data_IF_261679128825
#
_entry.id   IF_261679128825
#
_cell.length_a   1.000
_cell.length_b   1.000
_cell.length_c   1.000
_cell.angle_alpha   90.00
_cell.angle_beta   90.00
_cell.angle_gamma   90.00
#
_symmetry.space_group_name_H-M   'P 1'
#
loop_
_entity.id
_entity.type
_entity.pdbx_description
1 polymer ?
#
# COMPACT_ATOMS: atom_id res chain seq x y z
N UNK A 1 38.22 -1.87 30.63
CA UNK A 1 37.70 -1.02 30.35
C UNK A 1 37.63 -1.10 28.70
N UNK A 2 36.76 -2.04 27.88
CA UNK A 2 36.54 -1.97 26.34
C UNK A 2 35.27 -1.84 26.03
N UNK A 3 35.63 -0.10 25.58
CA UNK A 3 34.68 0.68 24.87
C UNK A 3 33.92 -0.15 24.35
N UNK A 4 31.89 0.17 24.66
CA UNK A 4 31.14 -0.68 23.42
C UNK A 4 30.96 0.60 22.27
N UNK A 5 31.00 -0.32 21.63
CA UNK A 5 30.74 0.15 20.25
C UNK A 5 28.97 -0.24 20.09
N UNK A 6 28.67 1.36 20.44
CA UNK A 6 27.30 1.98 19.98
C UNK A 6 26.82 1.84 18.74
N UNK A 7 25.41 1.02 18.83
CA UNK A 7 25.13 1.23 17.02
C UNK A 7 24.26 1.93 16.97
N UNK A 8 24.78 3.22 17.27
CA UNK A 8 23.64 4.33 16.83
C UNK A 8 23.74 5.21 15.48
N UNK A 9 24.50 4.32 14.58
CA UNK A 9 24.50 5.01 13.24
C UNK A 9 23.68 4.21 12.14
N UNK A 10 23.61 3.06 11.90
CA UNK A 10 22.66 2.18 11.20
C UNK A 10 21.17 2.76 11.23
N UNK A 11 20.47 3.38 12.02
CA UNK A 11 19.38 3.83 12.27
C UNK A 11 18.97 4.35 11.54
N UNK A 12 19.62 5.89 11.57
CA UNK A 12 19.44 6.99 11.07
C UNK A 12 19.62 7.11 9.84
N UNK A 13 20.69 6.25 8.76
CA UNK A 13 20.54 6.14 7.68
C UNK A 13 20.21 5.28 7.17
N UNK A 14 19.12 4.48 7.39
CA UNK A 14 17.81 3.53 6.14
C UNK A 14 17.20 4.59 6.77
N UNK A 15 16.41 5.22 7.58
CA UNK A 15 15.16 6.03 7.55
C UNK A 15 15.30 6.80 6.72
N UNK A 16 15.63 7.92 6.65
CA UNK A 16 16.35 9.13 5.34
C UNK A 16 15.88 7.97 4.02
N UNK A 17 17.00 7.37 3.49
CA UNK A 17 16.76 6.58 2.14
C UNK A 17 15.49 5.84 2.16
N UNK A 18 14.57 5.47 2.92
CA UNK A 18 13.18 5.32 2.33
C UNK A 18 12.42 5.90 2.51
N UNK A 19 12.80 7.05 2.58
CA UNK A 19 11.80 8.57 2.75
C UNK A 19 12.07 8.97 1.30
N UNK A 20 12.72 9.27 0.99
CA UNK A 20 14.02 9.19 -0.17
C UNK A 20 13.04 8.56 -1.30
N UNK A 21 13.73 7.44 -1.55
CA UNK A 21 13.28 6.95 -2.37
C UNK A 21 11.27 7.08 -2.80
N UNK A 22 10.66 6.97 -1.70
CA UNK A 22 9.18 7.13 -1.11
C UNK A 22 9.06 8.77 -1.68
N UNK A 23 9.54 9.35 -1.70
CA UNK A 23 9.30 10.75 -2.56
C UNK A 23 9.59 10.81 -4.27
N UNK A 24 10.75 10.41 -4.38
CA UNK A 24 11.06 9.86 -6.04
C UNK A 24 9.64 9.88 -6.52
N UNK A 25 9.32 8.02 -5.97
CA UNK A 25 7.92 7.67 -6.64
C UNK A 25 6.95 8.35 -6.62
N UNK A 26 6.63 9.14 -5.39
CA UNK A 26 5.46 10.08 -5.12
C UNK A 26 5.57 11.49 -6.86
N UNK A 27 6.89 12.20 -6.77
CA UNK A 27 7.18 12.84 -7.94
C UNK A 27 6.92 12.26 -9.15
N UNK A 28 7.41 10.87 -9.29
CA UNK A 28 7.47 10.19 -10.99
C UNK A 28 5.86 10.17 -11.02
N UNK A 29 4.94 9.37 -10.22
CA UNK A 29 3.94 9.32 -9.83
C UNK A 29 3.22 10.15 -10.89
N UNK A 30 2.75 11.36 -9.95
CA UNK A 30 2.57 12.45 -10.09
C UNK A 30 2.44 12.92 -11.56
N UNK A 31 4.25 13.45 -12.15
CA UNK A 31 4.36 13.48 -12.90
C UNK A 31 3.62 12.78 -14.26
N UNK A 32 3.82 11.42 -14.49
CA UNK A 32 3.27 10.77 -15.08
C UNK A 32 1.75 10.84 -15.13
N UNK A 33 1.23 10.91 -14.39
CA UNK A 33 -0.31 10.72 -14.05
C UNK A 33 -0.64 12.56 -14.60
N UNK A 34 -0.17 13.42 -14.93
CA UNK A 34 -0.20 14.31 -15.43
C UNK A 34 0.33 14.41 -17.12
N UNK A 35 0.95 13.83 -17.75
CA UNK A 35 1.41 13.19 -18.73
C UNK A 35 0.00 12.48 -18.61
N UNK A 36 -0.01 11.36 -18.56
CA UNK A 36 -1.53 10.47 -18.99
C UNK A 36 -2.29 11.11 -19.15
N UNK A 37 -3.08 12.65 -18.52
CA UNK A 37 -4.01 13.16 -18.29
C UNK A 37 -4.46 14.03 -19.56
N UNK A 38 -2.76 14.53 -19.81
CA UNK A 38 -2.86 15.42 -21.17
C UNK A 38 -2.90 14.51 -22.53
N UNK A 39 -2.56 13.39 -22.49
CA UNK A 39 -2.25 12.17 -23.54
C UNK A 39 -2.96 11.84 -23.93
N UNK A 40 -4.27 11.34 -23.41
CA UNK A 40 -5.15 10.32 -23.34
C UNK A 40 -6.54 11.04 -22.22
N UNK A 41 -7.52 11.41 -23.57
CA UNK A 41 -8.80 12.18 -23.17
C UNK A 41 -9.99 10.99 -22.81
N UNK A 42 -9.82 9.56 -22.84
CA UNK A 42 -10.12 8.35 -22.22
C UNK A 42 -9.59 8.68 -20.23
N UNK A 43 -8.57 8.96 -20.48
CA UNK A 43 -7.98 8.60 -18.73
C UNK A 43 -8.07 9.86 -17.96
N UNK A 44 -7.94 11.43 -18.78
CA UNK A 44 -8.51 12.57 -18.92
C UNK A 44 -10.36 12.38 -18.37
N UNK A 45 -11.00 11.97 -19.01
CA UNK A 45 -12.55 11.53 -18.63
C UNK A 45 -12.54 11.20 -16.87
N UNK A 46 -12.13 9.65 -17.13
CA UNK A 46 -12.02 9.18 -15.51
C UNK A 46 -11.85 10.01 -14.52
N UNK A 47 -10.82 11.06 -14.36
CA UNK A 47 -10.47 11.62 -13.47
C UNK A 47 -11.40 12.81 -13.38
N UNK A 48 -12.42 13.11 -14.01
CA UNK A 48 -12.83 14.49 -14.15
C UNK A 48 -14.28 14.44 -13.00
N UNK A 49 -15.05 15.26 -12.64
CA UNK A 49 -16.13 15.86 -12.24
C UNK A 49 -16.98 16.60 -13.02
N UNK A 50 -18.18 15.83 -12.79
CA UNK A 50 -19.47 16.09 -13.85
C UNK A 50 -19.59 17.73 -13.28
N UNK A 51 -19.69 18.66 -14.09
CA UNK A 51 -19.84 20.30 -14.04
C UNK A 51 -18.63 21.03 -13.80
N UNK A 52 -17.58 20.13 -13.49
CA UNK A 52 -16.37 21.17 -13.17
C UNK A 52 -15.57 21.28 -14.62
N UNK A 53 -15.34 22.69 -15.27
CA UNK A 53 -14.84 23.12 -16.42
C UNK A 53 -13.67 22.27 -16.51
N UNK A 54 -13.37 21.72 -17.51
CA UNK A 54 -11.69 21.72 -17.80
C UNK A 54 -10.43 23.13 -17.26
N UNK A 55 -10.62 23.60 -17.45
CA UNK A 55 -9.87 25.22 -17.14
C UNK A 55 -9.77 25.30 -15.85
N UNK A 56 -10.71 25.04 -14.83
CA UNK A 56 -10.67 24.75 -13.42
C UNK A 56 -9.88 23.65 -13.11
N UNK A 57 -10.37 22.48 -13.70
CA UNK A 57 -9.36 20.96 -13.49
C UNK A 57 -7.76 21.61 -13.77
N UNK A 58 -7.30 22.55 -15.11
CA UNK A 58 -6.12 22.36 -15.60
C UNK A 58 -5.70 23.34 -14.41
N UNK A 59 -6.10 24.08 -13.71
CA UNK A 59 -5.91 25.56 -12.98
C UNK A 59 -4.99 24.35 -11.67
N UNK A 60 -5.40 23.07 -11.07
CA UNK A 60 -4.09 22.32 -10.63
C UNK A 60 -2.69 22.00 -10.97
N UNK A 61 -2.77 21.92 -12.40
CA UNK A 61 -1.37 21.31 -13.18
C UNK A 61 -0.04 22.43 -12.44
N UNK A 62 -0.28 23.69 -12.42
CA UNK A 62 1.32 23.89 -11.62
C UNK A 62 1.37 24.06 -10.07
N UNK A 63 0.15 24.25 -9.87
CA UNK A 63 0.53 23.85 -7.84
C UNK A 63 0.86 22.33 -7.79
N UNK A 64 0.07 21.39 -8.62
CA UNK A 64 0.85 19.71 -8.51
C UNK A 64 2.20 19.69 -8.47
N UNK A 65 2.66 20.21 -10.07
CA UNK A 65 4.04 20.00 -10.12
C UNK A 65 5.03 21.23 -9.50
N UNK A 66 4.51 22.18 -8.63
CA UNK A 66 5.28 23.00 -7.44
C UNK A 66 5.54 22.42 -6.50
N UNK A 67 4.41 22.52 -5.79
CA UNK A 67 4.29 22.37 -4.44
C UNK A 67 4.39 20.78 -4.19
N UNK A 68 3.93 19.42 -5.04
CA UNK A 68 3.59 18.29 -4.73
C UNK A 68 5.01 17.99 -5.03
N UNK A 69 4.92 18.05 -6.96
CA UNK A 69 6.28 16.66 -7.20
C UNK A 69 7.34 17.39 -6.76
N UNK A 70 7.66 18.93 -7.36
CA UNK A 70 8.77 19.40 -7.49
C UNK A 70 9.33 19.66 -5.46
N UNK A 71 8.69 19.94 -5.10
CA UNK A 71 9.30 19.26 -3.12
C UNK A 71 9.25 17.86 -2.75
N UNK A 72 8.55 16.92 -3.35
CA UNK A 72 9.07 15.94 -3.30
C UNK A 72 10.44 15.65 -3.50
N UNK A 73 10.62 16.04 -5.46
CA UNK A 73 11.94 15.82 -5.81
C UNK A 73 13.07 16.41 -4.81
N UNK A 74 13.18 17.85 -4.04
CA UNK A 74 13.54 18.80 -3.31
C UNK A 74 13.91 17.71 -1.95
N UNK A 75 12.63 17.29 -1.36
CA UNK A 75 12.86 16.61 -0.25
C UNK A 75 13.59 15.07 -0.48
N UNK A 76 13.46 14.40 -1.90
CA UNK A 76 14.43 13.45 -1.32
C UNK A 76 15.67 13.87 -1.61
N UNK A 77 16.12 14.46 -1.98
CA UNK A 77 17.89 15.37 -1.83
C UNK A 77 18.23 15.75 -0.32
N UNK A 78 16.74 16.28 0.36
CA UNK A 78 17.10 17.13 1.43
C UNK A 78 16.15 16.84 2.54
N UNK A 79 17.16 16.21 3.15
CA UNK A 79 16.34 15.88 4.63
C UNK A 79 15.89 17.22 5.46
N UNK A 80 15.03 17.77 5.31
CA UNK A 80 14.06 18.59 5.92
C UNK A 80 12.40 18.50 6.41
N UNK A 81 12.24 18.46 7.34
CA UNK A 81 10.75 18.17 7.94
C UNK A 81 9.53 19.49 7.70
N UNK A 82 9.93 20.38 6.99
CA UNK A 82 9.36 21.61 6.41
C UNK A 82 8.48 21.12 5.36
N UNK A 83 9.17 20.58 4.63
CA UNK A 83 8.96 20.38 2.69
C UNK A 83 8.07 19.21 3.11
N UNK A 84 8.18 17.92 4.21
CA UNK A 84 7.40 16.99 4.29
C UNK A 84 6.04 17.66 4.59
N UNK A 85 5.97 18.63 5.74
CA UNK A 85 4.50 19.58 6.38
C UNK A 85 3.94 19.62 5.25
N UNK A 86 4.70 20.89 4.12
CA UNK A 86 4.17 21.78 2.92
C UNK A 86 3.42 20.80 2.21
N UNK A 87 4.25 19.60 1.14
CA UNK A 87 3.69 18.57 0.51
C UNK A 87 2.37 17.99 1.25
N UNK A 88 2.64 17.76 2.62
CA UNK A 88 1.42 16.98 3.34
C UNK A 88 -0.34 18.23 3.37
N UNK A 89 0.36 19.29 3.68
CA UNK A 89 -0.84 20.72 3.32
C UNK A 89 -1.06 20.65 2.43
N UNK A 90 -0.06 20.54 0.86
CA UNK A 90 -0.92 20.58 -0.35
C UNK A 90 -2.19 19.14 -0.79
N UNK A 91 -1.27 18.39 -0.14
CA UNK A 91 -2.35 17.01 -0.47
C UNK A 91 -3.54 16.75 0.39
N UNK A 92 -3.75 17.29 1.36
CA UNK A 92 -5.01 17.45 2.44
C UNK A 92 -5.94 18.82 1.49
N UNK A 93 -4.91 19.97 1.22
CA UNK A 93 -6.04 20.68 0.69
C UNK A 93 -6.67 20.20 -0.62
N UNK A 94 -5.75 19.89 -1.40
CA UNK A 94 -6.24 18.93 -2.89
C UNK A 94 -7.22 18.13 -2.16
N UNK A 95 -7.20 16.90 -1.32
CA UNK A 95 -8.03 16.37 -0.40
C UNK A 95 -9.38 16.65 -0.28
N UNK A 96 -9.14 17.87 0.52
CA UNK A 96 -10.83 18.41 0.81
C UNK A 96 -11.33 19.16 -0.33
N UNK A 97 -10.75 19.84 -1.44
CA UNK A 97 -11.75 20.01 -2.69
C UNK A 97 -11.83 19.18 -3.66
N UNK A 98 -11.52 17.59 -3.66
CA UNK A 98 -12.08 16.75 -4.60
C UNK A 98 -13.24 16.11 -3.58
N UNK A 99 -13.15 15.71 -2.13
CA UNK A 99 -14.35 15.60 -1.31
C UNK A 99 -15.11 16.59 -1.38
N UNK A 100 -14.86 17.88 -1.79
CA UNK A 100 -16.35 18.80 -1.86
C UNK A 100 -16.57 18.92 -3.06
N UNK A 101 -15.86 18.38 -4.21
CA UNK A 101 -16.40 18.47 -5.67
C UNK A 101 -17.25 17.07 -5.91
N UNK A 102 -16.95 16.20 -4.98
CA UNK A 102 -17.53 14.45 -5.24
C UNK A 102 -18.75 15.15 -4.66
N UNK A 103 -18.85 15.89 -3.29
CA UNK A 103 -20.02 16.10 -2.49
C UNK A 103 -21.17 17.06 -3.45
N UNK A 104 -20.70 17.83 -4.40
CA UNK A 104 -21.49 18.76 -5.10
C UNK A 104 -21.70 18.44 -6.58
N UNK A 105 -21.61 17.29 -6.87
CA UNK A 105 -21.78 17.07 -8.33
C UNK A 105 -22.15 15.47 -8.36
N UNK A 106 -22.02 14.88 -7.22
CA UNK A 106 -22.15 13.32 -7.31
C UNK A 106 -21.35 12.30 -7.83
N UNK A 107 -20.13 13.17 -8.34
CA UNK A 107 -19.56 12.15 -9.19
C UNK A 107 -17.74 12.23 -8.53
N UNK A 108 -16.67 12.20 -9.63
CA UNK A 108 -15.26 11.98 -9.61
C UNK A 108 -14.74 11.11 -8.25
N UNK A 109 -15.29 9.77 -8.05
CA UNK A 109 -15.04 8.56 -6.76
C UNK A 109 -13.57 8.33 -7.62
N UNK A 110 -13.24 7.72 -8.13
CA UNK A 110 -11.60 7.86 -9.07
C UNK A 110 -10.78 9.00 -8.24
N UNK A 111 -10.86 10.32 -8.70
CA UNK A 111 -10.04 11.45 -8.28
C UNK A 111 -9.97 12.01 -6.76
N UNK A 112 -11.12 11.28 -6.50
CA UNK A 112 -11.05 11.54 -4.88
C UNK A 112 -10.25 10.34 -3.91
N UNK A 113 -10.70 9.43 -4.15
CA UNK A 113 -10.27 8.51 -3.98
C UNK A 113 -8.62 8.66 -3.88
N UNK A 114 -8.06 8.82 -5.05
CA UNK A 114 -6.46 8.71 -5.58
C UNK A 114 -6.02 9.86 -4.75
N UNK A 115 -6.49 10.88 -4.41
CA UNK A 115 -6.75 12.43 -3.98
C UNK A 115 -6.48 11.94 -1.83
N UNK A 116 -7.19 11.09 -1.78
CA UNK A 116 -7.45 10.90 -0.20
C UNK A 116 -6.76 9.46 0.31
N UNK A 117 -6.49 8.59 -1.14
CA UNK A 117 -4.84 7.93 -0.13
C UNK A 117 -3.77 8.14 -0.63
N UNK A 118 -3.58 9.52 -1.37
CA UNK A 118 -2.22 10.51 -1.37
C UNK A 118 -1.71 11.36 -0.40
N UNK A 119 -3.19 11.81 0.42
CA UNK A 119 -2.59 12.54 1.58
C UNK A 119 -2.85 11.66 3.12
N UNK A 120 -2.93 9.86 3.12
CA UNK A 120 -3.07 9.41 3.52
C UNK A 120 -1.52 8.88 3.55
N UNK A 121 -1.12 8.13 2.51
CA UNK A 121 0.26 8.14 2.22
C UNK A 121 1.23 9.14 2.28
N UNK A 122 1.38 10.39 2.68
CA UNK A 122 2.00 11.48 3.33
C UNK A 122 2.17 11.42 4.82
N UNK A 123 0.70 11.66 5.20
CA UNK A 123 0.33 11.67 6.67
C UNK A 123 1.65 10.51 7.30
N UNK A 124 1.29 9.06 6.10
CA UNK A 124 2.44 8.26 7.21
C UNK A 124 4.08 8.47 6.82
N UNK A 125 4.44 8.78 5.86
CA UNK A 125 5.85 9.41 5.76
C UNK A 125 5.63 10.24 6.68
N UNK A 126 4.91 11.27 7.32
CA UNK A 126 5.49 12.12 8.26
C UNK A 126 5.18 11.40 9.28
N UNK A 127 4.62 10.41 9.55
CA UNK A 127 4.38 10.33 11.23
C UNK A 127 4.35 8.66 11.54
N UNK A 128 5.22 8.32 9.93
CA UNK A 128 5.27 6.37 10.49
C UNK A 128 5.72 6.09 12.09
N UNK A 129 6.85 6.22 12.49
CA UNK A 129 7.15 6.53 14.05
C UNK A 129 6.31 6.53 15.19
N UNK A 130 5.43 7.05 14.75
CA UNK A 130 3.88 7.14 15.82
C UNK A 130 2.99 5.93 15.72
N UNK A 131 2.96 5.11 14.33
CA UNK A 131 1.69 4.36 14.02
C UNK A 131 2.18 3.04 14.72
N UNK A 132 3.63 2.63 14.96
CA UNK A 132 4.06 1.13 15.39
C UNK A 132 3.53 1.19 17.14
N UNK A 133 2.68 0.19 17.40
CA UNK A 133 2.51 -0.20 18.45
C UNK A 133 2.16 -1.28 19.02
N UNK A 134 2.60 -2.10 20.17
CA UNK A 134 2.74 -3.44 20.50
C UNK A 134 1.46 -3.92 20.47
N UNK A 135 0.27 -5.75 20.68
CA UNK A 135 -0.35 -5.67 20.45
C UNK A 135 -0.96 -5.56 21.76
N UNK A 136 -1.93 -5.91 22.45
CA UNK A 136 -2.87 -6.05 23.56
C UNK A 136 -2.73 -7.32 23.52
N UNK A 137 -2.23 -7.86 24.82
CA UNK A 137 -2.44 -9.07 25.37
C UNK A 137 -3.78 -10.27 25.16
N UNK A 138 -4.85 -9.01 24.93
CA UNK A 138 -6.18 -9.88 24.88
C UNK A 138 -6.01 -10.67 23.87
N UNK A 139 -6.46 -12.04 23.22
CA UNK A 139 -7.18 -12.63 22.53
C UNK A 139 -8.28 -12.32 21.86
N UNK A 140 -9.21 -12.15 22.63
CA UNK A 140 -10.69 -11.51 21.78
C UNK A 140 -10.51 -10.58 21.30
N UNK A 141 -9.63 -9.56 22.05
CA UNK A 141 -9.52 -8.09 21.27
C UNK A 141 -8.64 -8.27 19.95
N UNK A 142 -7.53 -8.62 20.16
CA UNK A 142 -6.76 -9.20 18.80
C UNK A 142 -7.63 -9.40 17.50
N UNK A 143 -8.04 -10.51 17.74
CA UNK A 143 -9.08 -11.46 16.76
C UNK A 143 -10.36 -10.70 16.61
N UNK A 144 -11.03 -9.99 17.45
CA UNK A 144 -12.20 -8.39 16.72
C UNK A 144 -11.72 -7.38 15.71
N UNK A 145 -10.24 -6.98 16.57
CA UNK A 145 -9.56 -6.23 15.69
C UNK A 145 -9.07 -6.84 14.08
N UNK A 146 -8.42 -7.56 14.18
CA UNK A 146 -8.17 -8.28 12.85
C UNK A 146 -9.35 -8.82 11.93
N UNK A 147 -10.42 -9.07 12.13
CA UNK A 147 -11.37 -9.64 11.86
C UNK A 147 -12.27 -7.86 10.97
N UNK A 148 -12.15 -7.05 12.02
CA UNK A 148 -12.79 -5.83 11.10
C UNK A 148 -12.10 -5.29 10.65
N UNK A 149 -10.65 -4.95 10.70
CA UNK A 149 -9.78 -4.75 9.39
C UNK A 149 -9.77 -5.36 8.28
N UNK A 150 -9.56 -7.02 8.53
CA UNK A 150 -9.52 -8.10 7.83
C UNK A 150 -10.47 -7.55 6.81
N UNK A 151 -12.05 -7.33 7.06
CA UNK A 151 -12.97 -6.90 6.41
C UNK A 151 -12.98 -5.83 5.71
N UNK A 152 -12.76 -4.50 6.33
CA UNK A 152 -12.44 -3.42 5.74
C UNK A 152 -11.30 -3.07 4.92
N UNK A 153 -10.35 -3.90 4.70
CA UNK A 153 -9.19 -3.97 3.74
C UNK A 153 -9.65 -4.49 2.64
N UNK A 154 -10.25 -6.23 2.57
CA UNK A 154 -11.05 -6.45 1.68
C UNK A 154 -11.83 -5.91 0.89
N UNK A 155 -12.79 -5.51 1.79
CA UNK A 155 -14.19 -4.54 1.22
C UNK A 155 -13.65 -3.35 -0.05
N UNK A 156 -12.76 -2.53 1.26
CA UNK A 156 -12.54 -1.50 0.17
C UNK A 156 -10.95 -1.45 -1.06
N UNK A 157 -10.22 -2.53 -0.86
CA UNK A 157 -9.29 -3.28 -2.02
C UNK A 157 -9.85 -3.99 -2.69
N UNK A 158 -10.93 -5.10 -2.89
CA UNK A 158 -11.07 -5.90 -3.65
C UNK A 158 -12.99 -5.91 -3.80
N UNK A 159 -13.22 -4.58 -3.67
CA UNK A 159 -14.80 -4.05 -3.89
C UNK A 159 -14.85 -2.84 -4.10
N UNK A 160 -14.49 -1.85 -3.47
CA UNK A 160 -14.78 -0.51 -3.97
C UNK A 160 -13.61 0.37 -4.73
N UNK A 161 -12.52 -0.21 -4.67
CA UNK A 161 -11.19 0.51 -5.61
C UNK A 161 -11.59 -0.48 -7.05
N UNK A 162 -11.99 -1.69 -7.04
CA UNK A 162 -12.30 -2.41 -8.57
C UNK A 162 -13.78 -1.40 -8.58
N UNK A 163 -14.79 -1.20 -8.37
CA UNK A 163 -15.93 -0.77 -8.84
C UNK A 163 -15.27 0.52 -9.09
N UNK A 164 -14.90 1.15 -8.62
CA UNK A 164 -14.54 3.13 -8.82
C UNK A 164 -13.60 2.93 -9.92
N UNK A 165 -12.75 1.90 -10.51
CA UNK A 165 -12.26 2.10 -11.54
C UNK A 165 -13.44 1.05 -12.52
N UNK A 166 -13.85 0.14 -12.74
CA UNK A 166 -14.98 -0.07 -13.60
C UNK A 166 -15.84 1.12 -13.94
N UNK A 167 -16.18 2.00 -12.56
CA UNK A 167 -17.32 3.08 -13.01
C UNK A 167 -16.75 4.18 -14.13
N UNK A 168 -14.94 4.25 -13.43
CA UNK A 168 -14.51 5.62 -14.09
C UNK A 168 -14.08 5.27 -15.51
N UNK A 169 -13.90 3.82 -16.14
CA UNK A 169 -13.35 3.65 -17.32
C UNK A 169 -14.69 3.13 -18.10
N UNK A 170 -15.83 3.24 -17.90
CA UNK A 170 -17.20 2.60 -18.26
C UNK A 170 -17.09 1.45 -18.76
N UNK A 171 -16.22 0.48 -17.76
CA UNK A 171 -16.28 -0.84 -17.77
C UNK A 171 -17.74 -1.83 -17.36
N UNK A 172 -17.60 -2.97 -17.62
CA UNK A 172 -19.36 -3.39 -17.29
C UNK A 172 -18.82 -4.04 -15.76
N UNK A 173 -19.86 -4.13 -14.71
CA UNK A 173 -19.50 -4.60 -13.74
C UNK A 173 -20.03 -6.00 -13.57
N UNK A 174 -20.11 -6.56 -14.82
CA UNK A 174 -20.90 -7.68 -15.34
C UNK A 174 -19.29 -8.69 -15.90
N UNK A 175 -19.16 -9.87 -15.11
CA UNK A 175 -18.02 -10.25 -15.59
C UNK A 175 -18.35 -10.80 -17.04
N UNK A 176 -17.81 -11.36 -17.91
CA UNK A 176 -17.73 -12.04 -19.49
C UNK A 176 -16.88 -13.32 -18.59
N UNK A 177 -18.28 -14.47 -18.68
CA UNK A 177 -18.02 -16.13 -18.30
C UNK A 177 -17.17 -16.44 -19.83
N UNK A 178 -15.55 -16.48 -19.60
CA UNK A 178 -15.02 -17.20 -20.29
C UNK A 178 -13.73 -17.60 -19.52
N UNK A 179 -12.80 -18.26 -20.27
CA UNK A 179 -11.69 -19.20 -19.44
C UNK A 179 -10.93 -18.26 -18.52
N UNK A 180 -10.78 -17.01 -19.41
CA UNK A 180 -10.38 -15.69 -17.61
C UNK A 180 -10.78 -15.68 -16.95
N UNK A 181 -12.02 -15.62 -16.56
CA UNK A 181 -13.37 -15.40 -15.39
C UNK A 181 -12.64 -16.93 -14.60
N UNK A 182 -12.74 -18.23 -15.10
CA UNK A 182 -12.76 -19.26 -14.58
C UNK A 182 -11.55 -19.29 -13.91
N UNK A 183 -10.05 -19.11 -14.50
CA UNK A 183 -9.46 -18.81 -14.00
C UNK A 183 -8.99 -17.64 -12.82
N UNK A 184 -9.54 -16.54 -13.07
CA UNK A 184 -9.65 -15.43 -12.10
C UNK A 184 -9.82 -15.79 -10.76
N UNK A 185 -11.12 -16.68 -10.92
CA UNK A 185 -12.10 -16.95 -9.97
C UNK A 185 -11.23 -17.96 -8.81
N UNK A 186 -10.26 -19.39 -9.94
CA UNK A 186 -9.79 -19.82 -8.85
C UNK A 186 -8.61 -19.30 -8.46
N UNK A 187 -7.51 -18.08 -9.61
CA UNK A 187 -6.95 -17.59 -8.48
C UNK A 187 -7.31 -16.68 -6.97
N UNK A 188 -8.31 -15.97 -7.13
CA UNK A 188 -9.14 -15.25 -6.17
C UNK A 188 -8.98 -16.36 -4.84
N UNK A 189 -9.71 -17.50 -5.04
CA UNK A 189 -9.62 -18.47 -4.22
C UNK A 189 -8.41 -19.11 -3.49
N UNK A 190 -7.40 -19.61 -4.48
CA UNK A 190 -6.56 -19.65 -3.91
C UNK A 190 -5.47 -18.45 -3.00
N UNK A 191 -5.60 -17.37 -3.45
CA UNK A 191 -5.01 -16.05 -2.57
C UNK A 191 -5.84 -15.86 -1.66
N UNK A 192 -6.89 -15.91 -1.56
CA UNK A 192 -7.58 -15.88 -0.24
C UNK A 192 -7.73 -16.97 0.27
N UNK A 193 -7.54 -18.36 0.46
CA UNK A 193 -6.94 -19.14 1.19
C UNK A 193 -5.75 -19.22 1.36
N UNK A 194 -4.72 -18.79 1.18
CA UNK A 194 -3.28 -18.40 1.64
C UNK A 194 -3.57 -17.13 2.53
N UNK A 195 -4.32 -16.07 2.20
CA UNK A 195 -4.53 -14.79 2.89
C UNK A 195 -5.07 -15.64 4.41
N UNK A 196 -6.38 -16.34 4.47
CA UNK A 196 -6.43 -16.67 5.70
C UNK A 196 -5.80 -17.63 6.50
N UNK A 197 -5.33 -18.16 5.86
CA UNK A 197 -4.18 -19.03 6.37
C UNK A 197 -3.13 -18.72 6.93
N UNK A 198 -2.66 -17.18 6.21
CA UNK A 198 -1.66 -16.30 7.01
C UNK A 198 -2.01 -15.79 8.08
N UNK A 199 -3.41 -15.28 8.20
CA UNK A 199 -4.22 -14.58 9.11
C UNK A 199 -3.61 -15.50 10.48
N UNK A 200 -4.40 -16.79 10.48
CA UNK A 200 -4.61 -17.84 11.36
C UNK A 200 -3.18 -17.76 11.98
N UNK A 201 -2.11 -18.02 11.37
CA UNK A 201 -0.55 -18.00 11.97
C UNK A 201 -0.05 -17.07 12.48
N UNK A 202 -0.42 -15.89 12.19
CA UNK A 202 -0.27 -14.08 12.55
C UNK A 202 -1.21 -14.63 14.24
N UNK A 203 -2.48 -14.75 14.16
CA UNK A 203 -3.06 -14.70 15.47
C UNK A 203 -2.57 -15.41 16.20
N UNK A 204 -2.50 -16.92 16.27
CA UNK A 204 -1.92 -18.09 16.57
C UNK A 204 -0.61 -17.95 17.46
N UNK A 205 0.25 -17.91 16.39
CA UNK A 205 1.41 -18.14 16.92
C UNK A 205 2.03 -17.01 17.27
N UNK A 206 1.75 -15.93 16.47
CA UNK A 206 2.20 -14.42 16.46
C UNK A 206 1.87 -13.84 18.12
N UNK A 207 0.92 -14.24 18.16
CA UNK A 207 0.11 -13.31 19.36
C UNK A 207 -0.39 -11.99 19.19
N UNK A 208 -0.82 -11.63 17.94
CA UNK A 208 -1.14 -10.21 17.37
C UNK A 208 -1.87 -9.91 16.39
N UNK A 209 -1.69 -9.18 15.51
CA UNK A 209 -2.50 -8.71 14.35
C UNK A 209 -1.51 -8.40 12.89
N UNK A 210 -1.97 -8.30 12.00
CA UNK A 210 -1.24 -7.69 10.65
C UNK A 210 -1.01 -6.80 10.89
N UNK A 211 -1.61 -6.08 11.73
CA UNK A 211 -1.46 -4.28 11.45
C UNK A 211 -0.12 -3.71 11.91
N UNK A 212 0.81 -3.00 10.82
CA UNK A 212 1.65 -1.80 11.69
C UNK A 212 1.18 -1.45 13.16
N UNK A 213 -0.11 -1.16 13.10
CA UNK A 213 -0.76 -0.52 14.50
C UNK A 213 -0.64 -1.41 15.57
N UNK A 214 -0.94 -2.53 15.88
CA UNK A 214 -0.97 -3.57 16.32
C UNK A 214 -0.72 -4.99 16.65
N UNK A 215 0.92 -5.07 16.06
CA UNK A 215 1.67 -5.74 15.79
C UNK A 215 2.34 -7.34 16.42
N UNK A 216 2.11 -8.21 15.94
CA UNK A 216 2.96 -9.66 16.62
C UNK A 216 4.32 -9.50 17.63
N UNK A 217 3.24 -10.23 18.81
CA UNK A 217 4.60 -10.18 19.72
C UNK A 217 5.67 -11.38 19.80
N UNK A 218 5.53 -12.57 18.28
CA UNK A 218 6.17 -13.28 18.42
C UNK A 218 6.48 -13.35 16.89
N UNK A 219 7.58 -13.65 16.60
CA UNK A 219 8.23 -13.80 14.93
C UNK A 219 7.77 -15.21 14.45
N UNK A 220 6.66 -15.38 13.98
CA UNK A 220 6.04 -16.33 12.99
C UNK A 220 6.56 -16.82 11.77
N UNK A 221 7.33 -17.81 12.00
CA UNK A 221 8.06 -18.83 10.57
C UNK A 221 7.26 -20.00 10.31
N UNK A 222 6.17 -20.51 10.56
CA UNK A 222 5.47 -21.73 10.16
C UNK A 222 4.01 -21.22 9.49
N UNK A 223 3.92 -22.32 8.93
CA UNK A 223 2.96 -22.02 7.93
C UNK A 223 3.58 -21.64 6.88
N UNK A 224 2.67 -20.65 6.13
CA UNK A 224 2.80 -20.44 5.05
C UNK A 224 4.35 -19.02 5.17
N UNK A 225 4.31 -18.45 5.86
CA UNK A 225 5.48 -17.71 6.18
C UNK A 225 6.71 -19.11 6.43
N UNK A 226 7.11 -20.09 6.11
CA UNK A 226 7.93 -21.00 6.12
C UNK A 226 8.52 -21.05 4.91
N UNK A 227 7.52 -20.81 3.80
CA UNK A 227 7.49 -20.46 2.25
C UNK A 227 8.41 -19.14 1.44
N UNK A 228 7.48 -18.05 2.17
CA UNK A 228 7.39 -16.84 1.77
C UNK A 228 7.46 -15.47 2.72
N UNK A 229 7.98 -14.73 3.21
CA UNK A 229 8.08 -14.33 4.26
C UNK A 229 7.05 -12.63 4.32
N UNK A 230 6.48 -12.41 3.16
CA UNK A 230 4.88 -11.87 3.25
C UNK A 230 4.07 -12.62 2.57
N UNK A 231 3.32 -13.39 2.80
CA UNK A 231 2.37 -14.09 2.82
C UNK A 231 1.18 -13.77 2.29
N UNK A 232 0.79 -12.81 3.00
CA UNK A 232 -0.33 -11.91 2.88
C UNK A 232 -0.33 -10.75 1.72
N UNK A 233 0.82 -10.47 1.75
CA UNK A 233 1.03 -9.19 0.31
C UNK A 233 0.67 -10.06 -0.78
N UNK A 234 1.48 -11.09 -1.07
CA UNK A 234 1.26 -11.83 -1.83
C UNK A 234 -0.33 -12.56 -1.98
N UNK A 235 -0.74 -12.86 -1.37
CA UNK A 235 -2.52 -13.05 -1.58
C UNK A 235 -3.14 -11.79 -2.12
N UNK A 236 -2.82 -10.49 -1.19
CA UNK A 236 -3.83 -9.29 -1.39
C UNK A 236 -3.50 -8.97 -2.78
N UNK A 237 -1.91 -9.18 -3.14
CA UNK A 237 -1.37 -8.70 -4.71
C UNK A 237 -2.73 -9.70 -6.04
N UNK A 238 -2.60 -10.73 -5.43
CA UNK A 238 -3.22 -12.00 -6.50
C UNK A 238 -4.48 -12.08 -6.69
N UNK A 239 -5.08 -12.03 -5.36
CA UNK A 239 -6.73 -11.36 -5.79
C UNK A 239 -6.65 -10.18 -6.42
N UNK A 240 -6.05 -9.18 -6.41
CA UNK A 240 -6.24 -7.63 -6.90
C UNK A 240 -5.90 -8.15 -8.39
N UNK A 241 -5.09 -8.94 -9.00
CA UNK A 241 -4.57 -9.11 -10.08
C UNK A 241 -5.81 -10.26 -11.09
N UNK A 242 -6.37 -11.37 -9.93
CA UNK A 242 -7.56 -11.91 -9.84
C UNK A 242 -9.06 -11.61 -10.35
N UNK A 243 -9.35 -10.46 -10.14
CA UNK A 243 -10.41 -9.52 -10.14
C UNK A 243 -9.99 -8.61 -11.75
N UNK A 244 -8.21 -8.18 -12.27
CA UNK A 244 -8.31 -7.80 -12.80
C UNK A 244 -8.79 -9.05 -13.84
N UNK A 245 -8.58 -10.03 -14.12
CA UNK A 245 -8.62 -11.33 -14.96
C UNK A 245 -10.30 -11.27 -15.01
N UNK A 246 -11.22 -11.20 -14.44
CA UNK A 246 -12.40 -11.91 -13.71
C UNK A 246 -13.45 -10.37 -14.88
N UNK A 247 -12.81 -9.25 -14.25
CA UNK A 247 -13.41 -7.86 -14.80
C UNK A 247 -12.68 -7.50 -16.46
N UNK A 248 -11.58 -8.63 -16.68
CA UNK A 248 -10.82 -8.04 -18.26
C UNK A 248 -10.26 -6.84 -17.98
N UNK A 249 -9.84 -6.16 -17.20
CA UNK A 249 -9.54 -4.78 -16.74
C UNK A 249 -8.38 -4.32 -17.06
N UNK A 250 -8.03 -3.63 -17.39
CA UNK A 250 -6.53 -3.11 -17.19
C UNK A 250 -5.95 -2.18 -16.39
N UNK A 251 -6.89 -1.27 -15.94
CA UNK A 251 -7.03 0.17 -14.95
C UNK A 251 -6.72 -0.93 -13.63
N UNK A 252 -7.51 -1.94 -13.30
CA UNK A 252 -7.53 -2.84 -12.23
C UNK A 252 -6.10 -3.75 -12.10
N UNK A 253 -5.48 -4.25 -12.93
CA UNK A 253 -4.16 -4.83 -12.99
C UNK A 253 -2.85 -3.65 -12.74
N UNK A 254 -3.64 -2.56 -13.68
CA UNK A 254 -2.57 -1.34 -13.03
C UNK A 254 -2.46 -0.95 -11.55
N UNK A 255 -3.49 -0.61 -10.97
CA UNK A 255 -3.65 -0.45 -9.56
C UNK A 255 -3.38 -1.66 -8.81
N UNK A 256 -3.26 -2.81 -9.28
CA UNK A 256 -2.88 -3.88 -8.20
C UNK A 256 -1.08 -4.11 -7.74
N UNK A 257 -0.62 -3.83 -9.80
CA UNK A 257 0.35 -3.54 -9.53
C UNK A 257 1.51 -2.63 -9.14
N UNK A 258 0.72 -1.38 -9.21
CA UNK A 258 1.25 0.20 -8.41
C UNK A 258 1.47 -0.18 -7.16
N UNK A 259 0.14 -1.25 -6.68
CA UNK A 259 0.26 -1.03 -4.94
C UNK A 259 0.95 -2.08 -4.66
N UNK A 260 1.44 -3.32 -5.63
CA UNK A 260 2.75 -4.30 -5.08
C UNK A 260 4.00 -3.44 -5.01
N UNK A 261 3.87 -2.14 -6.43
CA UNK A 261 5.21 -1.62 -6.43
C UNK A 261 5.82 -0.67 -5.12
N UNK A 262 4.68 0.09 -4.59
CA UNK A 262 4.54 0.74 -3.55
C UNK A 262 4.63 0.06 -2.27
N UNK A 263 4.11 -1.12 -1.84
CA UNK A 263 4.33 -1.87 -0.91
C UNK A 263 5.89 -2.57 -0.67
N UNK A 264 6.23 -2.39 -2.00
CA UNK A 264 7.52 -3.07 -2.30
C UNK A 264 8.80 -2.32 -1.72
N UNK A 265 8.59 -1.18 -2.01
CA UNK A 265 9.72 0.11 -2.24
C UNK A 265 9.08 1.15 -1.01
N UNK A 266 8.08 1.01 -0.20
CA UNK A 266 7.92 1.99 0.80
C UNK A 266 7.71 0.88 2.44
N UNK A 267 6.46 0.74 2.25
CA UNK A 267 6.13 -0.35 3.28
C UNK A 267 6.75 -1.85 3.71
N UNK A 268 7.59 -2.72 3.19
CA UNK A 268 8.58 -4.11 2.93
C UNK A 268 9.53 -3.42 4.22
N UNK A 269 10.54 -2.28 3.02
CA UNK A 269 12.02 -1.65 4.22
C UNK A 269 11.78 -1.13 5.54
N UNK A 270 10.28 -0.92 6.09
CA UNK A 270 9.84 -0.11 7.04
C UNK A 270 9.56 -1.63 8.13
N UNK A 271 8.87 -2.61 7.35
CA UNK A 271 8.52 -3.82 8.44
C UNK A 271 9.42 -4.51 8.29
N UNK A 272 10.29 -4.77 7.31
CA UNK A 272 11.46 -5.43 7.93
C UNK A 272 12.83 -4.80 8.85
N UNK A 273 12.95 -3.60 9.14
CA UNK A 273 13.59 -2.74 9.93
C UNK A 273 12.89 -3.09 11.47
N UNK A 274 11.73 -2.55 11.31
CA UNK A 274 10.86 -2.85 12.54
C UNK A 274 11.27 -3.99 12.72
N UNK A 275 10.77 -5.42 12.37
CA UNK A 275 11.12 -6.58 12.72
C UNK A 275 12.56 -7.11 13.15
N UNK A 276 13.92 -6.31 12.52
CA UNK A 276 14.82 -6.33 12.91
C UNK A 276 15.29 -5.83 13.80
N UNK A 277 14.53 -5.11 14.69
CA UNK A 277 14.91 -3.74 15.45
C UNK A 277 14.18 -4.55 16.92
N UNK A 278 13.27 -5.64 16.78
CA UNK A 278 12.27 -5.90 17.97
C UNK A 278 13.01 -7.65 17.99
N UNK A 279 13.53 -8.23 16.78
CA UNK A 279 13.16 -9.23 17.00
C UNK A 279 14.76 -10.07 16.50
N UNK A 280 15.48 -8.71 16.06
CA UNK A 280 17.22 -9.11 15.91
C UNK A 280 17.80 -10.40 15.09
N UNK A 281 18.33 -11.18 15.58
CA UNK A 281 19.01 -12.22 14.83
C UNK A 281 18.31 -13.16 14.12
N UNK A 282 17.34 -13.64 15.18
CA UNK A 282 16.32 -14.22 14.52
C UNK A 282 15.66 -14.11 13.14
N UNK A 283 15.18 -12.88 13.44
CA UNK A 283 14.81 -12.55 12.32
C UNK A 283 15.65 -12.61 11.22
N UNK A 284 17.30 -12.02 10.96
CA UNK A 284 17.86 -12.02 10.67
C UNK A 284 18.25 -13.09 9.85
N UNK A 285 18.15 -14.33 10.46
CA UNK A 285 18.33 -15.63 10.17
C UNK A 285 17.65 -15.79 8.89
N UNK A 286 16.00 -15.72 9.73
CA UNK A 286 14.81 -16.26 8.78
C UNK A 286 15.16 -15.38 7.53
N UNK A 287 15.15 -14.31 7.40
CA UNK A 287 15.51 -13.24 6.41
C UNK A 287 16.48 -13.71 5.16
N UNK A 288 17.15 -14.74 5.68
CA UNK A 288 18.58 -14.81 4.83
C UNK A 288 18.31 -16.19 3.98
N UNK A 289 17.29 -16.76 4.79
CA UNK A 289 16.46 -18.33 4.60
C UNK A 289 15.25 -18.32 3.57
N UNK A 290 14.79 -17.16 3.45
CA UNK A 290 12.91 -17.09 2.97
C UNK A 290 13.06 -15.78 2.38
N UNK A 291 12.42 -15.83 0.91
CA UNK A 291 12.39 -14.51 0.05
C UNK A 291 11.23 -13.90 0.29
N UNK A 292 11.08 -12.71 -0.15
CA UNK A 292 10.14 -12.39 0.19
C UNK A 292 9.10 -12.07 -0.62
N UNK A 293 8.79 -12.79 -1.54
CA UNK A 293 7.92 -12.92 -2.71
C UNK A 293 7.67 -14.11 -3.20
N UNK A 294 8.86 -14.94 -3.53
CA UNK A 294 8.69 -16.17 -4.44
C UNK A 294 9.19 -17.49 -3.02
N UNK A 295 7.86 -18.29 -2.98
CA UNK A 295 8.55 -19.60 -2.68
C UNK A 295 9.85 -20.20 -2.22
N UNK A 296 10.22 -20.52 -0.87
CA UNK A 296 11.67 -21.06 -0.87
C UNK A 296 11.11 -22.52 -0.42
N UNK A 297 11.86 -23.29 -1.05
CA UNK A 297 11.29 -24.94 -0.87
C UNK A 297 12.76 -25.45 -0.71
N UNK A 298 13.39 -24.78 0.19
CA UNK A 298 14.67 -25.76 0.66
C UNK A 298 14.68 -25.90 1.89
N UNK A 299 15.39 -26.81 1.87
CA UNK A 299 15.30 -28.10 3.78
C UNK A 299 15.64 -26.61 4.69
N UNK A 300 14.53 -26.36 5.24
CA UNK A 300 14.99 -25.74 6.82
C UNK A 300 15.13 -27.01 7.64
N UNK A 301 16.35 -26.72 8.55
CA UNK A 301 16.28 -27.91 9.39
C UNK A 301 15.37 -27.84 10.73
N UNK A 302 14.41 -28.63 10.76
CA UNK A 302 14.05 -28.57 11.89
C UNK A 302 14.75 -27.49 13.43
N UNK A 303 14.07 -27.33 14.10
CA UNK A 303 14.66 -26.57 15.35
C UNK A 303 14.12 -27.67 16.75
#
# INVERSE_FOLDING_TARGET
>A
MIGGNRPENVTASGGARMKETAYLLQAALISVWWVGLASSQAFFAAFQFAGVGPTAFWSFLLPDLILIAGLSLARAYRENATLEYIILGAMGYGALYCCNATLLTGSGLLPTGLMLLGFAYNGFLCFHASLFRPASTDLFWNVLKTAIQFVSIWVLTLLVIPYVLLDAFGQSIIPRIDAWFYLGVFLFVCCGGLGLASSYFIVFDGVGTPLPLDQTNRLVTTGPYRYVRNPMAVAGIGQGMAIAMIYRSPPILVYSLLGMLIWHIVVRPIEERDMLKRFGLPYAEYRSRVSCWIPTFGRIPEQ
#
